data_IF_569366544219
#
_entry.id   IF_569366544219
#
_cell.length_a   1.000
_cell.length_b   1.000
_cell.length_c   1.000
_cell.angle_alpha   90.00
_cell.angle_beta   90.00
_cell.angle_gamma   90.00
#
_symmetry.space_group_name_H-M   'P 1'
#
loop_
_entity.id
_entity.type
_entity.pdbx_description
1 polymer ?
#
# COMPACT_ATOMS: atom_id res chain seq x y z
N UNK A 1 4.48 9.20 -15.78
CA UNK A 1 4.63 9.05 -14.74
C UNK A 1 3.27 8.58 -13.58
N UNK A 2 4.26 7.61 -12.63
CA UNK A 2 3.02 6.88 -11.49
C UNK A 2 2.69 7.44 -10.26
N UNK A 3 1.83 8.34 -9.96
CA UNK A 3 1.32 9.04 -8.63
C UNK A 3 0.77 8.02 -7.67
N UNK A 4 1.70 7.97 -6.27
CA UNK A 4 1.11 7.13 -5.64
C UNK A 4 0.39 8.31 -4.03
N UNK A 5 -0.85 7.57 -3.62
CA UNK A 5 -1.28 8.93 -2.96
C UNK A 5 -1.60 7.42 -1.55
N UNK A 6 -0.82 8.00 -0.48
CA UNK A 6 -1.52 7.27 0.56
C UNK A 6 -2.59 7.61 1.31
N UNK A 7 -3.88 7.07 1.02
CA UNK A 7 -4.82 7.70 2.02
C UNK A 7 -4.94 7.48 3.57
N UNK A 8 -5.89 7.14 4.12
CA UNK A 8 -5.52 7.25 5.68
C UNK A 8 -5.47 6.11 6.21
N UNK A 9 -4.73 6.01 7.32
CA UNK A 9 -4.17 4.50 7.97
C UNK A 9 -4.90 4.84 9.07
N UNK A 10 -5.59 3.05 9.26
CA UNK A 10 -6.04 3.11 10.53
C UNK A 10 -5.61 2.17 11.05
N UNK A 11 -5.72 2.32 12.73
CA UNK A 11 -5.06 0.72 13.09
C UNK A 11 -6.20 0.38 14.31
N UNK A 12 -6.36 -1.72 13.70
CA UNK A 12 -7.05 -2.00 14.31
C UNK A 12 -6.63 -3.00 15.16
N UNK A 13 -6.97 -2.37 16.49
CA UNK A 13 -6.51 -3.11 17.87
C UNK A 13 -6.95 -4.52 17.71
N UNK A 14 -8.20 -4.84 17.43
CA UNK A 14 -8.30 -5.73 17.53
C UNK A 14 -8.08 -7.03 16.51
N UNK A 15 -7.20 -6.69 14.88
CA UNK A 15 -6.46 -7.86 14.36
C UNK A 15 -5.05 -7.15 14.58
N UNK A 16 -4.80 -6.35 15.50
CA UNK A 16 -3.57 -6.28 15.84
C UNK A 16 -2.01 -5.84 14.62
N UNK A 17 -3.09 -4.99 13.86
CA UNK A 17 -2.64 -4.44 12.73
C UNK A 17 -2.45 -3.11 12.05
N UNK A 18 -1.92 -2.34 11.60
CA UNK A 18 -1.96 -1.32 10.79
C UNK A 18 -2.88 -1.30 9.00
N UNK A 19 -4.16 -0.83 8.67
CA UNK A 19 -4.55 -0.79 7.91
C UNK A 19 -4.69 0.43 7.10
N UNK A 20 -3.93 0.37 5.75
CA UNK A 20 -4.16 1.75 4.92
C UNK A 20 -4.51 1.22 3.56
N UNK A 21 -5.22 2.63 2.54
CA UNK A 21 -5.68 2.72 1.78
C UNK A 21 -4.44 2.80 0.61
N UNK A 22 -4.03 2.55 -0.33
CA UNK A 22 -3.26 3.39 -1.35
C UNK A 22 -3.73 3.41 -2.35
N UNK A 23 -3.86 4.82 -2.94
CA UNK A 23 -4.50 4.78 -4.34
C UNK A 23 -3.49 5.37 -5.32
N UNK A 24 -2.93 4.52 -6.14
CA UNK A 24 -2.21 4.23 -7.27
C UNK A 24 -2.34 4.74 -8.45
N UNK A 25 -2.50 5.75 -8.75
CA UNK A 25 -2.35 6.40 -10.42
C UNK A 25 -1.52 6.11 -11.10
N UNK A 26 -1.97 5.43 -12.57
CA UNK A 26 -1.02 4.51 -13.40
C UNK A 26 -2.28 4.76 -14.94
N UNK A 27 -1.43 5.49 -15.82
CA UNK A 27 -2.40 5.60 -16.98
C UNK A 27 -2.88 6.11 -17.39
N UNK A 28 -3.57 7.19 -16.25
CA UNK A 28 -5.48 7.71 -16.17
C UNK A 28 -6.20 6.34 -15.46
N UNK A 29 -5.62 4.83 -15.14
CA UNK A 29 -6.69 4.28 -14.02
C UNK A 29 -6.38 4.54 -12.65
N UNK A 30 -7.04 5.02 -11.59
CA UNK A 30 -6.69 4.63 -10.09
C UNK A 30 -6.85 3.09 -9.48
N UNK A 31 -6.14 2.43 -9.14
CA UNK A 31 -5.92 1.52 -8.32
C UNK A 31 -5.97 1.50 -7.32
N UNK A 32 -6.51 1.18 -6.59
CA UNK A 32 -6.76 0.80 -4.76
C UNK A 32 -6.34 -0.21 -4.44
N UNK A 33 -5.22 -0.19 -3.37
CA UNK A 33 -4.84 -1.27 -2.53
C UNK A 33 -5.14 -1.39 -1.61
N UNK A 34 -5.99 -2.17 -0.61
CA UNK A 34 -6.02 -2.34 0.66
C UNK A 34 -4.66 -2.94 1.37
N UNK A 35 -4.15 -2.20 1.94
CA UNK A 35 -2.59 -2.95 2.38
C UNK A 35 -2.64 -3.00 3.84
N UNK A 36 -2.36 -3.98 4.51
CA UNK A 36 -2.02 -4.24 6.05
C UNK A 36 -0.66 -4.91 6.63
N UNK A 37 -0.37 -4.42 7.66
CA UNK A 37 0.22 -4.36 8.03
C UNK A 37 0.34 -5.15 9.52
N UNK A 38 0.48 -5.95 10.19
CA UNK A 38 0.83 -6.49 11.43
C UNK A 38 2.03 -5.84 11.94
N UNK A 39 1.33 -5.37 13.46
CA UNK A 39 2.53 -5.08 14.35
C UNK A 39 1.51 -4.30 15.32
N UNK A 40 2.19 -4.24 16.37
CA UNK A 40 2.10 -3.76 17.65
C UNK A 40 1.42 -2.09 17.71
N UNK A 41 0.91 -1.50 18.44
CA UNK A 41 0.19 0.11 18.50
C UNK A 41 1.69 0.41 18.72
N UNK A 42 2.44 0.39 19.73
CA UNK A 42 3.62 1.15 19.78
C UNK A 42 4.68 1.12 18.68
N UNK A 43 4.33 0.05 17.55
CA UNK A 43 5.31 0.26 16.54
C UNK A 43 5.22 1.91 15.69
N UNK A 44 6.47 2.34 15.19
CA UNK A 44 6.71 3.49 14.59
C UNK A 44 5.53 3.48 13.61
N UNK A 45 5.24 4.85 13.27
CA UNK A 45 4.00 4.82 11.93
C UNK A 45 4.64 5.52 11.24
N UNK A 46 6.00 5.91 11.21
CA UNK A 46 7.20 5.62 9.64
C UNK A 46 7.35 4.93 9.26
N UNK A 47 7.65 3.64 10.17
CA UNK A 47 8.02 2.26 9.82
C UNK A 47 6.87 1.74 9.26
N UNK A 48 5.58 1.72 9.69
CA UNK A 48 4.42 1.41 9.29
C UNK A 48 4.09 2.11 7.71
N UNK A 49 4.40 3.42 7.89
CA UNK A 49 3.66 4.16 6.38
C UNK A 49 4.97 3.58 5.09
N UNK A 50 6.25 3.56 5.88
CA UNK A 50 7.03 2.77 4.57
C UNK A 50 7.14 1.47 4.46
N UNK A 51 6.23 0.58 5.57
CA UNK A 51 6.28 -0.60 5.15
C UNK A 51 4.63 -0.75 4.10
N UNK A 52 3.86 -0.03 4.14
CA UNK A 52 2.83 0.31 3.19
C UNK A 52 2.75 0.65 1.66
N UNK A 53 4.22 1.94 2.10
CA UNK A 53 3.93 2.28 0.83
C UNK A 53 5.23 1.63 -0.41
N UNK A 54 6.21 0.75 0.54
CA UNK A 54 6.68 -0.27 -0.25
C UNK A 54 6.11 -1.45 -0.89
N UNK A 55 5.06 -1.93 -0.07
CA UNK A 55 3.71 -2.95 -0.63
C UNK A 55 3.22 -2.51 -1.60
N UNK A 56 2.60 -1.57 -1.59
CA UNK A 56 1.82 -0.45 -2.68
C UNK A 56 2.36 -0.51 -4.07
N UNK A 57 3.91 -0.09 -3.60
CA UNK A 57 4.76 0.21 -4.63
C UNK A 57 5.34 -1.00 -5.41
N UNK A 58 5.66 -2.02 -4.89
CA UNK A 58 5.48 -3.63 -5.44
C UNK A 58 4.62 -4.14 -5.70
N UNK A 59 3.41 -3.86 -5.30
CA UNK A 59 2.36 -4.23 -6.04
C UNK A 59 2.02 -3.70 -7.15
N UNK A 60 1.80 -2.43 -7.47
CA UNK A 60 1.83 -1.27 -8.83
C UNK A 60 2.87 -2.05 -9.58
N UNK A 61 4.20 -2.10 -9.32
CA UNK A 61 5.21 -2.57 -9.47
C UNK A 61 4.87 -3.89 -10.72
N UNK A 62 4.27 -5.03 -9.77
CA UNK A 62 4.39 -6.16 -9.88
C UNK A 62 2.93 -6.28 -11.16
N UNK A 63 2.18 -5.80 -10.90
CA UNK A 63 1.28 -5.28 -11.71
C UNK A 63 1.47 -5.00 -13.13
N UNK A 64 2.46 -4.66 -13.28
CA UNK A 64 2.58 -4.14 -14.60
C UNK A 64 3.63 -5.46 -15.19
N UNK A 65 4.21 -6.18 -14.96
CA UNK A 65 4.91 -7.06 -15.13
C UNK A 65 4.05 -8.58 -15.83
N UNK A 66 2.65 -8.16 -15.75
CA UNK A 66 1.74 -9.20 -15.62
C UNK A 66 1.49 -9.37 -17.37
N UNK A 67 1.91 -7.83 -18.45
CA UNK A 67 1.79 -7.76 -19.46
C UNK A 67 3.58 -7.90 -20.24
N UNK A 68 3.80 -9.58 -19.71
CA UNK A 68 4.74 -10.53 -20.37
C UNK A 68 4.24 -11.08 -21.71
N UNK A 69 3.92 -10.11 -22.64
CA UNK A 69 3.34 -10.63 -23.99
C UNK A 69 5.00 -11.50 -24.29
N UNK A 70 4.83 -13.26 -24.77
CA UNK A 70 5.45 -14.23 -25.42
C UNK A 70 4.28 -14.65 -25.96
#
# INVERSE_FOLDING_TARGET
MTQINLGSVSYNATAGAFEARVDIRRAGQTFRYPCQVAGPMTMDMERVKSGLARHALRMSDSGSNLLSHV
#
